data_IF_806662305179
#
_entry.id   IF_806662305179
#
_cell.length_a   1.000
_cell.length_b   1.000
_cell.length_c   1.000
_cell.angle_alpha   90.00
_cell.angle_beta   90.00
_cell.angle_gamma   90.00
#
_symmetry.space_group_name_H-M   'P 1'
#
loop_
_entity.id
_entity.type
_entity.pdbx_description
1 polymer ?
#
# COMPACT_ATOMS: atom_id res chain seq x y z
N UNK A 1 -1.56 2.48 -8.78
CA UNK A 1 -1.69 3.03 -7.54
C UNK A 1 -2.84 1.92 -7.18
N UNK A 2 -3.29 1.65 -5.69
CA UNK A 2 -4.11 0.46 -5.05
C UNK A 2 -4.36 1.65 -4.29
N UNK A 3 -4.87 2.88 -4.65
CA UNK A 3 -5.52 3.53 -3.65
C UNK A 3 -5.02 4.12 -2.62
N UNK A 4 -3.74 3.88 -2.26
CA UNK A 4 -2.95 4.80 -1.81
C UNK A 4 -2.17 6.22 -1.57
N UNK A 5 -3.53 7.64 -1.58
CA UNK A 5 -3.21 8.75 -2.29
C UNK A 5 -2.10 9.56 -0.95
N UNK A 6 -1.88 8.44 0.17
CA UNK A 6 -0.19 9.53 0.76
C UNK A 6 0.49 8.42 0.96
N UNK A 7 0.23 7.19 0.25
CA UNK A 7 1.18 6.32 0.15
C UNK A 7 1.40 5.02 1.05
N UNK A 8 2.03 4.33 1.43
CA UNK A 8 1.74 3.17 2.23
C UNK A 8 2.53 3.17 3.43
N UNK A 9 1.36 3.39 4.49
CA UNK A 9 1.40 3.73 6.35
C UNK A 9 2.78 2.95 6.83
N UNK A 10 3.40 3.38 7.85
CA UNK A 10 4.56 2.62 8.48
C UNK A 10 3.97 1.91 10.02
N UNK A 11 3.84 0.80 10.14
CA UNK A 11 3.75 0.98 11.58
C UNK A 11 4.83 0.98 12.65
N UNK A 12 4.67 1.68 13.58
CA UNK A 12 5.74 1.75 14.55
C UNK A 12 6.71 0.26 15.22
N UNK A 13 7.98 0.68 14.60
CA UNK A 13 8.72 -0.77 15.88
C UNK A 13 8.10 -1.15 16.85
N UNK A 14 7.90 -2.53 16.95
CA UNK A 14 7.29 -3.06 18.72
C UNK A 14 7.94 -4.61 18.11
N UNK A 15 8.37 -5.29 19.53
CA UNK A 15 8.73 -6.44 19.32
C UNK A 15 8.00 -7.50 18.86
N UNK A 16 8.99 -8.47 18.09
CA UNK A 16 7.66 -9.70 17.63
C UNK A 16 6.64 -10.11 18.57
N UNK A 17 5.41 -10.32 18.12
CA UNK A 17 4.73 -11.56 18.62
C UNK A 17 4.46 -10.09 19.57
N UNK A 18 4.22 -9.05 20.10
CA UNK A 18 4.38 -7.99 21.76
C UNK A 18 2.96 -7.70 21.05
N UNK A 19 2.40 -7.00 22.16
CA UNK A 19 0.90 -6.13 22.63
C UNK A 19 1.10 -4.99 21.19
N UNK A 20 2.74 -4.72 21.70
CA UNK A 20 3.02 -3.38 21.31
C UNK A 20 3.04 -3.31 19.97
N UNK A 21 3.91 -4.44 19.38
CA UNK A 21 3.53 -4.40 17.99
C UNK A 21 2.16 -4.78 17.08
N UNK A 22 1.36 -5.32 17.82
CA UNK A 22 -0.18 -5.79 17.38
C UNK A 22 -0.90 -4.31 17.39
N UNK A 23 -0.98 -3.56 18.62
CA UNK A 23 -1.49 -2.05 18.24
C UNK A 23 -0.50 -0.76 17.83
N UNK A 24 0.50 -0.84 16.90
CA UNK A 24 1.11 -0.30 16.23
C UNK A 24 0.57 -0.67 14.59
N UNK A 25 0.51 -1.97 14.47
CA UNK A 25 -0.12 -1.90 13.50
C UNK A 25 -1.42 -1.95 13.03
N UNK A 26 -2.82 -1.99 13.98
CA UNK A 26 -3.81 -1.53 13.99
C UNK A 26 -3.82 -0.27 14.09
N UNK A 27 -2.99 0.86 14.57
CA UNK A 27 -2.89 2.23 14.38
C UNK A 27 -2.18 2.63 12.77
N UNK A 28 -2.09 2.00 12.39
CA UNK A 28 -1.25 2.25 11.46
C UNK A 28 -2.23 1.70 9.86
N UNK A 29 -3.11 0.88 10.27
CA UNK A 29 -4.08 0.13 9.25
C UNK A 29 -5.06 1.38 8.79
N UNK A 30 -5.07 1.63 7.23
CA UNK A 30 -5.62 3.17 6.68
C UNK A 30 -7.13 2.17 5.58
N UNK A 31 -8.19 2.68 6.07
CA UNK A 31 -9.25 2.10 4.78
C UNK A 31 -8.57 2.41 3.44
N UNK A 32 -8.83 1.41 2.64
CA UNK A 32 -8.70 1.42 1.30
C UNK A 32 -7.32 1.13 1.16
N UNK A 33 -6.17 0.88 1.88
CA UNK A 33 -4.53 0.62 1.45
C UNK A 33 -4.90 -0.76 2.04
N UNK A 34 -4.02 -1.59 1.24
CA UNK A 34 -3.88 -3.02 1.41
C UNK A 34 -2.68 -3.00 2.27
N UNK A 35 -2.03 -2.46 2.48
CA UNK A 35 -0.25 -2.90 3.09
C UNK A 35 -0.01 -1.97 4.00
N UNK A 36 0.60 -2.18 4.82
CA UNK A 36 1.44 -1.59 5.90
C UNK A 36 3.00 -1.87 6.31
N UNK A 37 3.46 -1.17 6.02
CA UNK A 37 5.26 -0.85 6.25
C UNK A 37 5.42 -1.33 7.52
N UNK A 38 6.20 -2.51 7.95
CA UNK A 38 6.66 -2.62 9.68
C UNK A 38 7.87 -2.00 9.82
N UNK A 39 8.30 -1.29 10.45
CA UNK A 39 9.60 -0.40 10.85
C UNK A 39 10.11 -1.52 11.16
N UNK A 40 11.47 -1.65 11.09
CA UNK A 40 12.38 -2.62 10.78
C UNK A 40 12.43 -4.62 10.46
N UNK A 41 11.39 -4.46 9.73
CA UNK A 41 10.52 -5.78 9.58
C UNK A 41 10.64 -6.06 8.20
N UNK A 42 9.71 -5.81 7.57
CA UNK A 42 9.00 -5.88 6.58
C UNK A 42 7.63 -5.19 5.86
N UNK A 43 6.73 -5.87 5.68
CA UNK A 43 5.40 -5.56 4.80
C UNK A 43 4.54 -6.37 5.40
N UNK A 44 3.26 -5.80 5.66
CA UNK A 44 2.20 -6.82 5.79
C UNK A 44 1.53 -6.47 4.27
N UNK A 45 0.79 -7.19 3.37
CA UNK A 45 -0.17 -6.86 3.22
C UNK A 45 -1.40 -7.86 3.45
N UNK A 46 -2.46 -7.82 2.74
CA UNK A 46 -3.87 -8.01 2.77
C UNK A 46 -5.02 -7.82 1.92
N UNK A 47 -5.43 -8.55 1.33
CA UNK A 47 -6.71 -8.35 0.30
C UNK A 47 -7.75 -9.72 0.01
N UNK A 48 -9.00 -9.75 -0.17
CA UNK A 48 -9.87 -10.85 -0.30
C UNK A 48 -9.38 -12.18 -0.55
N UNK A 49 -8.25 -12.58 -1.28
CA UNK A 49 -7.70 -14.04 -1.59
C UNK A 49 -5.92 -13.87 -1.36
N UNK A 50 -5.68 -14.84 -1.39
CA UNK A 50 -4.16 -14.80 -1.45
C UNK A 50 -3.56 -14.32 -2.68
N UNK A 51 -4.08 -14.34 -3.88
CA UNK A 51 -3.39 -14.01 -5.14
C UNK A 51 -3.09 -12.67 -5.28
N UNK A 52 -4.82 -12.14 -4.64
CA UNK A 52 -4.34 -10.55 -4.61
C UNK A 52 -3.44 -9.76 -3.80
N UNK A 53 -3.43 -10.57 -2.59
CA UNK A 53 -2.94 -10.44 -1.56
C UNK A 53 -1.00 -10.50 -2.35
N UNK A 54 -0.46 -11.55 -2.45
CA UNK A 54 0.40 -11.30 -3.73
C UNK A 54 0.90 -10.05 -4.62
N UNK A 55 -0.08 -10.28 -5.22
CA UNK A 55 0.07 -9.26 -6.31
C UNK A 55 0.24 -7.64 -5.33
N UNK A 56 -0.43 -7.21 -4.38
CA UNK A 56 0.02 -6.08 -3.85
C UNK A 56 1.14 -6.44 -3.57
N UNK A 57 2.01 -7.27 -2.42
CA UNK A 57 3.36 -7.31 -2.35
C UNK A 57 4.27 -7.44 -3.07
N UNK A 58 3.92 -7.51 -4.40
CA UNK A 58 4.70 -7.51 -5.97
C UNK A 58 4.33 -5.79 -6.23
N UNK A 59 3.33 -5.01 -5.79
CA UNK A 59 2.93 -3.65 -6.63
C UNK A 59 3.78 -2.87 -5.57
N UNK A 60 3.78 -3.45 -4.60
CA UNK A 60 4.58 -1.98 -3.41
C UNK A 60 6.34 -2.73 -3.54
N UNK A 61 6.49 -3.73 -3.24
CA UNK A 61 7.89 -4.10 -3.71
C UNK A 61 8.62 -2.78 -4.87
N UNK A 62 7.77 -3.47 -6.31
CA UNK A 62 8.20 -2.27 -7.52
C UNK A 62 8.02 -0.92 -7.50
N UNK A 63 7.05 -0.55 -6.65
CA UNK A 63 6.85 0.96 -6.24
C UNK A 63 8.09 1.24 -5.26
N UNK A 64 8.33 0.74 -4.57
CA UNK A 64 9.77 0.85 -3.42
C UNK A 64 10.80 1.15 -4.39
N UNK A 65 10.99 -0.16 -5.47
CA UNK A 65 12.18 0.18 -6.42
C UNK A 65 12.06 1.17 -6.92
N UNK A 66 10.95 1.60 -7.64
CA UNK A 66 11.08 2.44 -8.48
C UNK A 66 11.29 4.29 -7.82
N UNK A 67 10.96 4.18 -6.80
CA UNK A 67 11.42 5.19 -5.95
C UNK A 67 12.63 5.54 -5.21
N UNK A 68 13.69 4.42 -4.93
CA UNK A 68 15.03 4.44 -4.50
C UNK A 68 15.44 4.57 -6.11
N UNK A 69 15.02 4.35 -7.15
CA UNK A 69 15.83 4.68 -8.93
C UNK A 69 15.49 6.22 -8.71
N UNK A 70 14.65 6.87 -8.67
CA UNK A 70 14.27 8.17 -9.00
C UNK A 70 15.15 8.59 -7.94
N UNK A 71 14.99 8.63 -6.73
CA UNK A 71 15.87 9.16 -5.64
C UNK A 71 17.21 9.68 -6.24
N UNK A 72 17.77 8.55 -6.90
CA UNK A 72 19.10 8.81 -7.47
C UNK A 72 19.58 9.90 -8.51
N UNK A 73 17.72 10.02 -9.59
CA UNK A 73 17.56 10.96 -10.17
C UNK A 73 17.24 12.14 -10.22
N UNK A 74 16.76 12.35 -8.72
CA UNK A 74 16.80 14.24 -8.57
C UNK A 74 15.22 13.81 -7.99
N UNK A 75 14.75 12.47 -7.32
CA UNK A 75 13.53 12.45 -7.25
C UNK A 75 12.40 12.24 -8.11
N UNK A 76 11.04 11.89 -7.34
CA UNK A 76 10.08 11.33 -8.13
C UNK A 76 9.37 12.64 -8.94
N UNK A 77 8.57 12.66 -9.95
CA UNK A 77 7.83 13.59 -10.09
C UNK A 77 6.30 13.17 -9.53
N UNK A 78 5.56 13.95 -8.80
CA UNK A 78 4.20 13.87 -8.18
C UNK A 78 3.47 13.95 -9.81
N UNK A 79 2.14 12.65 -9.28
CA UNK A 79 1.50 13.21 -10.49
C UNK A 79 0.14 14.32 -10.25
N UNK A 80 0.11 14.83 -10.94
CA UNK A 80 -1.15 15.92 -10.56
C UNK A 80 -2.00 15.34 -10.07
N UNK A 81 -2.75 16.33 -9.13
CA UNK A 81 -4.07 16.06 -8.02
C UNK A 81 -4.98 15.24 -8.91
N UNK A 82 -5.54 16.49 -9.97
CA UNK A 82 -6.86 15.75 -10.95
C UNK A 82 -6.59 14.87 -11.07
N UNK A 83 -5.25 14.28 -12.53
CA UNK A 83 -4.74 13.08 -12.85
C UNK A 83 -5.12 11.63 -11.50
N UNK A 84 -4.44 12.17 -10.44
CA UNK A 84 -4.39 10.93 -9.29
C UNK A 84 -5.87 10.72 -8.72
N UNK A 85 -6.77 11.70 -8.99
CA UNK A 85 -8.29 11.37 -8.03
C UNK A 85 -8.56 10.70 -9.61
N UNK A 86 -8.83 11.01 -10.96
CA UNK A 86 -9.07 9.91 -11.95
C UNK A 86 -8.64 8.31 -11.91
N UNK A 87 -7.54 8.80 -11.29
CA UNK A 87 -6.89 6.98 -11.26
C UNK A 87 -7.51 6.46 -9.98
N UNK A 88 -7.39 7.26 -9.07
CA UNK A 88 -8.35 6.12 -7.88
C UNK A 88 -10.01 5.92 -8.20
N UNK A 89 -10.23 6.63 -9.18
CA UNK A 89 -12.06 6.29 -9.79
C UNK A 89 -12.35 5.17 -10.79
N UNK A 90 -11.06 5.45 -11.17
CA UNK A 90 -10.95 4.12 -12.27
C UNK A 90 -10.78 2.73 -11.28
N UNK A 91 -9.95 3.22 -10.50
CA UNK A 91 -9.42 1.44 -9.75
C UNK A 91 -10.83 1.71 -8.64
N UNK A 92 -11.45 2.38 -8.02
CA UNK A 92 -12.54 1.70 -6.78
C UNK A 92 -13.59 1.21 -8.13
N UNK A 93 -13.76 1.62 -9.15
CA UNK A 93 -14.46 1.04 -10.93
C UNK A 93 -14.15 -0.32 -11.23
N UNK A 94 -13.03 -0.57 -11.38
CA UNK A 94 -12.71 -1.56 -11.43
C UNK A 94 -12.95 -2.70 -10.68
N UNK A 95 -12.26 -2.29 -9.25
CA UNK A 95 -12.57 -3.39 -7.98
C UNK A 95 -14.35 -3.61 -7.82
N UNK A 96 -14.87 -2.66 -7.86
CA UNK A 96 -16.60 -3.24 -7.99
C UNK A 96 -16.99 -3.78 -8.86
N UNK A 97 -16.62 -4.10 -10.18
CA UNK A 97 -16.88 -4.77 -11.33
C UNK A 97 -16.42 -6.24 -10.43
N UNK A 98 -14.92 -6.46 -10.29
CA UNK A 98 -14.52 -7.59 -9.76
C UNK A 98 -15.60 -8.28 -8.63
N UNK A 99 -15.84 -7.14 -7.93
CA UNK A 99 -16.81 -7.93 -6.17
C UNK A 99 -18.09 -8.50 -7.37
N UNK A 100 -18.83 -7.63 -8.16
CA UNK A 100 -20.19 -8.25 -8.90
C UNK A 100 -19.85 -9.60 -9.50
N UNK A 101 -18.41 -10.20 -9.80
CA UNK A 101 -18.39 -11.39 -10.61
C UNK A 101 -17.68 -12.36 -9.78
N UNK A 102 -17.54 -11.77 -8.80
CA UNK A 102 -16.89 -13.11 -7.48
C UNK A 102 -18.18 -13.80 -6.71
#
# INVERSE_FOLDING_TARGET
MFGAPSGVPVAGYGPRGSDEAIANIRAAVTPGVPAVLLANHGVLVFHRTPELAILIGSVVEEAAQAGINAAGLGGPVEIPEGMRAAALQRAMTFEGRGTVHA
#
